data_IF_411709088935
#
_entry.id   IF_411709088935
#
_cell.length_a   1.000
_cell.length_b   1.000
_cell.length_c   1.000
_cell.angle_alpha   90.00
_cell.angle_beta   90.00
_cell.angle_gamma   90.00
#
_symmetry.space_group_name_H-M   'P 1'
#
loop_
_entity.id
_entity.type
_entity.pdbx_description
1 polymer ?
#
# COMPACT_ATOMS: atom_id res chain seq x y z
N UNK A 1 -30.78 7.60 5.36
CA UNK A 1 -30.19 6.11 5.22
C UNK A 1 -30.60 5.64 3.96
N UNK A 2 -30.73 6.14 2.20
CA UNK A 2 -30.50 4.80 1.50
C UNK A 2 -30.74 3.39 1.71
N UNK A 3 -31.66 2.44 1.84
CA UNK A 3 -30.98 1.34 1.63
C UNK A 3 -29.92 0.89 0.22
N UNK A 4 -29.37 0.02 0.80
CA UNK A 4 -28.17 -0.83 -0.07
C UNK A 4 -28.36 -1.27 -1.22
N UNK A 5 -29.93 -1.30 -1.39
CA UNK A 5 -30.94 -2.01 -2.36
C UNK A 5 -31.63 -0.47 -3.30
N UNK A 6 -31.21 0.34 -3.37
CA UNK A 6 -31.59 1.92 -4.13
C UNK A 6 -30.45 2.61 -4.79
N UNK A 7 -29.12 2.39 -4.19
CA UNK A 7 -28.28 3.04 -4.81
C UNK A 7 -28.24 2.82 -6.40
N UNK A 8 -27.90 3.31 -7.26
CA UNK A 8 -28.16 3.29 -8.66
C UNK A 8 -26.34 3.42 -8.87
N UNK A 9 -25.76 3.19 -8.18
CA UNK A 9 -24.14 3.41 -8.75
C UNK A 9 -23.18 1.81 -8.29
N UNK A 10 -22.25 1.72 -8.75
CA UNK A 10 -21.08 0.83 -8.78
C UNK A 10 -20.77 1.25 -7.19
N UNK A 11 -21.14 0.72 -5.99
CA UNK A 11 -20.77 0.62 -4.62
C UNK A 11 -20.19 -0.62 -4.21
N UNK A 12 -18.81 -0.59 -3.75
CA UNK A 12 -18.42 -1.41 -2.83
C UNK A 12 -18.39 -1.07 -1.19
N UNK A 13 -18.59 -1.62 -0.59
CA UNK A 13 -18.99 -1.58 0.53
C UNK A 13 -18.18 -2.89 1.45
N UNK A 14 -17.49 -2.71 2.73
CA UNK A 14 -16.85 -3.89 3.96
C UNK A 14 -18.00 -3.22 4.93
N UNK A 15 -18.05 -3.83 5.35
CA UNK A 15 -18.15 -3.48 7.25
C UNK A 15 -17.21 -4.08 8.39
N UNK A 16 -17.25 -3.77 9.60
CA UNK A 16 -16.09 -3.80 10.34
C UNK A 16 -15.83 -5.56 10.38
N UNK A 17 -16.95 -6.34 10.60
CA UNK A 17 -16.90 -7.93 10.62
C UNK A 17 -15.85 -7.97 9.57
N UNK A 18 -15.85 -7.93 8.82
CA UNK A 18 -15.18 -8.50 7.56
C UNK A 18 -13.64 -8.06 7.51
N UNK A 19 -13.29 -7.08 8.28
CA UNK A 19 -12.70 -6.32 8.48
C UNK A 19 -11.36 -6.85 9.72
N UNK A 20 -12.26 -6.79 10.34
CA UNK A 20 -11.61 -7.98 11.84
C UNK A 20 -11.55 -9.03 11.99
N UNK A 21 -11.62 -9.81 11.14
CA UNK A 21 -11.53 -11.41 10.72
C UNK A 21 -9.71 -11.15 9.93
N UNK A 22 -9.42 -10.10 9.77
CA UNK A 22 -8.33 -10.04 9.23
C UNK A 22 -7.06 -9.13 10.55
N UNK A 23 -6.03 -10.37 10.72
CA UNK A 23 -5.16 -10.04 11.33
C UNK A 23 -4.18 -8.88 10.63
N UNK A 24 -4.08 -8.22 9.88
CA UNK A 24 -3.38 -7.22 9.17
C UNK A 24 -3.16 -6.01 10.09
N UNK A 25 -1.66 -5.44 10.47
CA UNK A 25 -1.69 -4.33 11.01
C UNK A 25 -2.12 -3.10 9.99
N UNK A 26 -2.38 -2.88 9.29
CA UNK A 26 -2.92 -2.16 7.96
C UNK A 26 -4.23 -1.99 7.43
N UNK A 27 -5.01 -1.43 7.05
CA UNK A 27 -6.39 -1.09 7.01
C UNK A 27 -5.95 -1.01 4.98
N UNK A 28 -4.83 -0.98 4.46
CA UNK A 28 -4.85 -1.48 3.02
C UNK A 28 -4.84 -2.92 2.59
N UNK A 29 -4.24 -3.73 3.55
CA UNK A 29 -3.91 -4.70 3.73
C UNK A 29 -4.86 -5.76 3.88
N UNK A 30 -5.75 -5.56 4.66
CA UNK A 30 -6.96 -5.74 5.25
C UNK A 30 -7.96 -5.52 3.60
N UNK A 31 -8.12 -4.68 2.90
CA UNK A 31 -9.24 -4.32 1.91
C UNK A 31 -8.59 -5.56 0.83
N UNK A 32 -7.28 -5.49 0.41
CA UNK A 32 -6.87 -6.66 -0.27
C UNK A 32 -7.68 -8.07 -0.52
N UNK A 33 -8.47 -7.34 -2.36
CA UNK A 33 -9.37 -8.47 -2.69
C UNK A 33 -10.45 -8.69 -2.09
N UNK A 34 -11.05 -7.62 -1.21
CA UNK A 34 -12.32 -7.67 -0.79
C UNK A 34 -13.46 -6.77 -1.62
N UNK A 35 -12.83 -5.93 -2.50
CA UNK A 35 -13.54 -5.16 -3.74
C UNK A 35 -13.15 -5.21 -4.76
N UNK A 36 -14.21 -5.64 -5.62
CA UNK A 36 -14.16 -5.58 -6.69
C UNK A 36 -13.50 -4.14 -7.31
N UNK A 37 -12.78 -4.30 -8.22
CA UNK A 37 -12.67 -2.84 -9.04
C UNK A 37 -11.91 -1.61 -8.40
N UNK A 38 -10.99 -2.50 -6.80
CA UNK A 38 -10.39 -2.01 -6.31
C UNK A 38 -8.75 -2.45 -6.55
N UNK A 39 -7.63 -2.06 -6.45
CA UNK A 39 -6.23 -2.51 -6.56
C UNK A 39 -5.56 -1.80 -5.15
N UNK A 40 -5.05 -3.07 -4.56
CA UNK A 40 -4.37 -2.43 -3.82
C UNK A 40 -2.52 -2.74 -4.04
N UNK A 41 -1.94 -2.32 -4.13
CA UNK A 41 -0.22 -2.38 -4.54
C UNK A 41 0.55 -2.33 -3.48
N UNK A 42 1.40 -2.75 -3.01
CA UNK A 42 2.76 -2.62 -1.83
C UNK A 42 3.96 -2.72 -2.59
N UNK A 43 4.32 -1.96 -2.45
CA UNK A 43 6.23 -1.16 -2.91
C UNK A 43 6.50 -1.68 -1.95
N UNK A 44 6.44 -2.24 -0.97
CA UNK A 44 7.47 -3.09 0.34
C UNK A 44 6.74 -4.03 0.62
N UNK A 45 7.69 -4.47 1.18
CA UNK A 45 7.30 -5.79 1.82
C UNK A 45 8.00 -5.72 3.61
N UNK A 46 8.79 -4.60 3.35
CA UNK A 46 9.15 -4.25 4.85
C UNK A 46 8.58 -4.16 6.53
N UNK A 47 9.13 -5.13 7.18
CA UNK A 47 8.15 -4.54 8.46
C UNK A 47 7.49 -2.99 8.64
N UNK A 48 6.58 -2.39 8.78
CA UNK A 48 6.17 -1.24 9.02
C UNK A 48 6.29 -0.06 8.15
N UNK A 49 6.41 -0.64 6.78
CA UNK A 49 6.53 -0.05 5.45
C UNK A 49 5.72 -0.61 4.36
N UNK A 50 4.72 -1.45 4.68
CA UNK A 50 4.19 -2.21 3.85
C UNK A 50 2.74 -2.02 3.69
N UNK A 51 2.61 -0.63 4.21
CA UNK A 51 1.16 -0.06 3.39
C UNK A 51 0.92 -0.04 2.01
N UNK A 52 0.03 -0.32 1.67
CA UNK A 52 -0.39 -0.50 0.19
C UNK A 52 -1.18 1.04 -0.17
N UNK A 53 -0.67 0.81 -1.45
CA UNK A 53 -1.20 2.01 -2.09
C UNK A 53 -2.99 1.55 -2.97
N UNK A 54 -3.70 3.09 -2.50
CA UNK A 54 -5.17 1.81 -3.16
C UNK A 54 -5.32 2.51 -4.51
N UNK A 55 -5.78 2.02 -5.58
CA UNK A 55 -6.50 2.47 -6.97
C UNK A 55 -7.73 2.10 -7.10
N UNK A 56 -8.77 2.77 -7.62
CA UNK A 56 -9.76 2.77 -8.46
C UNK A 56 -9.94 2.39 -9.45
N UNK A 57 -10.81 1.10 -10.34
CA UNK A 57 -10.27 1.35 -11.85
C UNK A 57 -8.95 1.25 -12.27
N UNK A 58 -7.82 1.37 -11.72
CA UNK A 58 -6.66 1.46 -12.30
C UNK A 58 -6.21 2.86 -12.30
N UNK A 59 -5.07 2.77 -13.08
CA UNK A 59 -4.36 4.46 -13.43
C UNK A 59 -5.25 5.33 -14.56
N UNK A 60 -6.18 6.57 -13.99
CA UNK A 60 -6.96 7.06 -15.31
C UNK A 60 -6.91 8.73 -15.26
N UNK A 61 -5.46 8.41 -15.00
CA UNK A 61 -4.42 10.35 -15.43
C UNK A 61 -3.42 10.12 -15.94
N UNK A 62 -2.91 10.54 -16.76
CA UNK A 62 -1.92 10.83 -17.44
C UNK A 62 -1.42 12.07 -16.77
N UNK A 63 -0.39 12.10 -15.88
CA UNK A 63 -0.13 13.44 -15.20
C UNK A 63 -0.32 14.32 -14.13
N UNK A 64 -1.56 13.44 -13.42
CA UNK A 64 -1.97 13.78 -11.94
C UNK A 64 -1.89 12.73 -10.76
N UNK A 65 -2.09 12.94 -10.07
CA UNK A 65 -1.99 11.64 -9.01
C UNK A 65 -3.28 10.93 -8.98
N UNK A 66 -2.51 9.47 -9.02
CA UNK A 66 -3.69 8.32 -9.07
C UNK A 66 -4.64 8.01 -8.12
N UNK A 67 -4.17 8.68 -6.94
CA UNK A 67 -4.83 8.13 -5.92
C UNK A 67 -6.17 8.73 -5.73
N UNK A 68 -7.30 7.75 -5.33
CA UNK A 68 -8.63 8.12 -4.65
C UNK A 68 -8.54 9.08 -3.66
N UNK A 69 -9.87 10.02 -3.89
CA UNK A 69 -10.49 11.04 -2.43
C UNK A 69 -10.50 10.44 -1.51
N UNK A 70 -9.71 10.39 -0.16
CA UNK A 70 -10.03 9.52 0.86
C UNK A 70 -10.78 10.59 1.71
N UNK A 71 -12.25 9.86 2.30
CA UNK A 71 -12.98 10.92 3.40
C UNK A 71 -13.37 10.06 4.32
N UNK A 72 -12.97 10.85 5.60
CA UNK A 72 -13.03 10.11 7.35
C UNK A 72 -14.31 10.85 7.45
N UNK A 73 -15.25 10.07 8.01
CA UNK A 73 -16.17 10.85 8.22
C UNK A 73 -17.20 12.14 8.00
N UNK A 74 -16.74 11.54 6.23
CA UNK A 74 -16.98 13.22 5.51
C UNK A 74 -16.08 14.43 5.17
N UNK A 75 -14.67 14.11 5.89
CA UNK A 75 -13.69 15.17 5.59
C UNK A 75 -12.93 14.81 5.01
N UNK A 76 -11.90 15.45 4.22
CA UNK A 76 -10.73 14.72 3.63
C UNK A 76 -9.47 14.22 4.76
N UNK A 77 -8.92 12.95 4.65
CA UNK A 77 -7.96 12.51 5.31
C UNK A 77 -7.15 11.50 4.70
N UNK A 78 -6.25 11.47 5.60
CA UNK A 78 -5.04 9.94 5.51
C UNK A 78 -5.57 9.03 6.06
N UNK A 79 -5.52 7.59 5.29
CA UNK A 79 -6.35 6.20 5.07
C UNK A 79 -5.42 5.93 5.79
N UNK A 80 -4.09 6.29 5.95
CA UNK A 80 -3.05 5.21 6.62
C UNK A 80 -2.86 5.64 8.35
N UNK A 81 -3.43 6.96 8.88
CA UNK A 81 -3.54 7.10 9.95
C UNK A 81 -4.62 6.40 10.70
N UNK A 82 -5.32 5.73 10.54
CA UNK A 82 -6.65 4.91 11.09
C UNK A 82 -6.12 3.68 11.43
N UNK A 83 -6.83 3.49 12.54
CA UNK A 83 -6.60 2.20 12.97
C UNK A 83 -7.76 1.41 12.52
N UNK A 84 -7.51 -0.10 12.35
CA UNK A 84 -8.63 -0.96 11.26
C UNK A 84 -9.66 -1.10 12.62
N UNK A 85 -9.56 -1.23 13.86
CA UNK A 85 -10.47 -1.07 14.96
C UNK A 85 -11.46 -0.25 15.08
N UNK A 86 -11.23 0.95 14.75
CA UNK A 86 -11.98 2.09 14.87
C UNK A 86 -13.02 2.32 13.89
N UNK A 87 -12.73 1.56 12.43
CA UNK A 87 -13.67 1.76 11.34
C UNK A 87 -14.52 0.99 11.67
N UNK A 88 -16.17 1.53 11.43
CA UNK A 88 -17.47 0.89 11.43
C UNK A 88 -17.49 -0.08 9.92
N UNK A 89 -17.38 1.19 9.01
CA UNK A 89 -17.26 0.77 7.51
C UNK A 89 -16.48 1.81 6.57
N UNK A 90 -16.52 0.98 5.18
CA UNK A 90 -15.74 1.35 4.08
C UNK A 90 -16.14 1.34 2.96
N UNK A 91 -16.89 2.26 2.38
CA UNK A 91 -16.88 2.32 1.02
C UNK A 91 -16.89 3.00 0.08
N UNK A 92 -16.66 2.32 -1.38
CA UNK A 92 -16.00 3.09 -2.25
C UNK A 92 -16.52 3.45 -3.70
N UNK A 93 -16.74 4.31 -3.99
CA UNK A 93 -17.88 4.93 -5.00
C UNK A 93 -16.81 4.83 -6.53
N UNK A 94 -17.26 4.51 -7.08
CA UNK A 94 -16.43 3.96 -8.42
C UNK A 94 -16.52 4.46 -9.43
N UNK A 95 -18.10 4.78 -9.72
CA UNK A 95 -18.51 5.61 -10.82
C UNK A 95 -18.44 7.35 -11.07
N UNK A 96 -18.22 8.11 -11.86
CA UNK A 96 -18.32 9.50 -11.58
C UNK A 96 -19.51 9.80 -11.46
N UNK A 97 -21.15 9.61 -11.51
CA UNK A 97 -21.73 10.14 -11.38
C UNK A 97 -22.52 10.03 -9.64
N UNK A 98 -21.98 8.79 -8.58
CA UNK A 98 -21.85 8.88 -7.71
C UNK A 98 -20.63 10.05 -6.86
N UNK A 99 -19.59 9.94 -7.81
CA UNK A 99 -18.44 11.00 -6.93
C UNK A 99 -19.02 12.47 -7.55
N UNK A 100 -19.49 12.48 -8.26
CA UNK A 100 -19.79 13.84 -8.79
C UNK A 100 -20.12 14.73 -8.11
N UNK A 101 -20.84 14.93 -6.40
CA UNK A 101 -20.87 15.33 -5.48
C UNK A 101 -19.77 16.30 -4.67
N UNK A 102 -18.54 15.31 -5.10
CA UNK A 102 -17.48 15.73 -4.48
C UNK A 102 -16.29 16.46 -5.66
N UNK A 103 -16.70 16.97 -6.67
CA UNK A 103 -15.99 17.48 -7.64
C UNK A 103 -15.22 16.70 -8.29
N UNK A 104 -14.40 17.45 -9.05
CA UNK A 104 -13.02 17.44 -9.81
C UNK A 104 -11.80 16.16 -9.19
N UNK A 105 -11.75 16.50 -7.70
CA UNK A 105 -11.01 15.96 -6.76
C UNK A 105 -11.65 14.07 -7.15
N UNK A 106 -12.45 14.21 -7.30
CA UNK A 106 -13.37 12.82 -7.41
C UNK A 106 -12.83 11.47 -8.51
N UNK A 107 -12.06 12.43 -9.61
CA UNK A 107 -12.05 11.61 -10.79
C UNK A 107 -11.49 10.53 -10.57
N UNK A 108 -10.41 10.41 -9.60
CA UNK A 108 -10.35 9.04 -9.41
C UNK A 108 -10.91 7.80 -8.81
N UNK A 109 -12.61 8.09 -8.07
CA UNK A 109 -12.97 7.56 -7.44
C UNK A 109 -12.35 8.03 -5.87
N UNK A 110 -13.68 7.85 -4.49
CA UNK A 110 -13.68 8.34 -3.43
C UNK A 110 -13.91 7.72 -2.42
N UNK A 111 -13.04 7.16 -1.81
CA UNK A 111 -12.95 6.19 -0.48
C UNK A 111 -13.84 6.70 0.68
N UNK A 112 -15.16 6.34 1.19
CA UNK A 112 -15.88 6.93 2.22
C UNK A 112 -15.76 5.99 3.52
N UNK A 113 -14.98 6.50 4.46
CA UNK A 113 -14.48 5.45 5.42
C UNK A 113 -15.41 6.04 6.74
N UNK A 114 -16.52 5.15 7.56
CA UNK A 114 -17.05 5.77 8.56
C UNK A 114 -16.54 5.27 9.82
N UNK A 115 -16.30 5.98 10.90
CA UNK A 115 -15.64 5.85 11.95
C UNK A 115 -17.01 5.06 13.13
N UNK A 116 -16.63 4.33 13.99
CA UNK A 116 -17.77 3.72 15.25
C UNK A 116 -17.67 5.19 15.98
N UNK A 117 -19.31 5.21 15.98
CA UNK A 117 -19.51 6.23 17.10
C UNK A 117 -19.95 5.94 18.02
N UNK A 118 -19.95 6.20 19.27
CA UNK A 118 -20.41 6.53 20.74
C UNK A 118 -21.92 6.19 20.89
N UNK A 119 -22.49 5.60 21.55
CA UNK A 119 -23.45 5.78 21.87
C UNK A 119 -24.41 6.55 23.25
N UNK A 120 -25.18 7.65 22.78
CA UNK A 120 -25.55 8.03 24.11
C UNK A 120 -26.28 7.06 25.03
N UNK A 121 -26.33 7.12 26.34
CA UNK A 121 -26.51 6.59 27.51
C UNK A 121 -25.66 5.19 28.10
N UNK A 122 -24.54 4.62 27.35
CA UNK A 122 -24.18 3.69 27.65
C UNK A 122 -22.59 3.58 27.43
N UNK A 123 -21.54 4.10 28.45
CA UNK A 123 -20.55 3.90 28.48
C UNK A 123 -19.73 2.50 28.20
N UNK A 124 -18.82 2.60 27.07
CA UNK A 124 -18.37 1.11 26.35
C UNK A 124 -16.59 1.64 26.83
N UNK A 125 -15.91 0.49 27.67
CA UNK A 125 -14.93 0.54 27.71
C UNK A 125 -14.01 -0.80 26.82
N UNK A 126 -13.52 -0.44 25.57
CA UNK A 126 -13.04 -1.52 24.95
C UNK A 126 -11.32 -1.68 25.17
N UNK A 127 -10.63 -2.76 25.22
CA UNK A 127 -9.05 -2.64 25.57
C UNK A 127 -9.11 -3.81 24.28
N UNK A 128 -8.56 -3.49 23.13
CA UNK A 128 -7.62 -4.10 22.00
C UNK A 128 -5.95 -4.07 21.50
N UNK A 129 -5.73 -5.64 22.44
CA UNK A 129 -3.99 -5.61 22.14
C UNK A 129 -3.60 -6.71 21.02
N UNK A 130 -2.72 -6.28 20.66
CA UNK A 130 -2.15 -7.62 19.22
C UNK A 130 -0.53 -7.04 19.77
N UNK A 131 -0.10 -8.26 20.05
CA UNK A 131 1.42 -8.59 19.42
C UNK A 131 1.57 -9.36 18.53
N UNK A 132 2.24 -8.59 17.31
CA UNK A 132 2.58 -9.49 16.45
C UNK A 132 4.07 -9.54 16.13
N UNK A 133 4.85 -10.16 15.17
CA UNK A 133 6.02 -10.79 14.70
C UNK A 133 6.09 -10.79 13.28
N UNK A 134 6.72 -9.62 12.55
CA UNK A 134 7.10 -10.11 11.01
C UNK A 134 8.56 -10.63 10.64
N UNK A 135 9.13 -11.31 10.23
CA UNK A 135 9.98 -11.52 9.75
C UNK A 135 9.79 -11.56 7.71
N UNK A 136 11.14 -11.45 7.29
CA UNK A 136 10.68 -11.37 5.85
C UNK A 136 10.68 -12.82 5.76
N UNK A 137 10.26 -13.41 4.32
CA UNK A 137 9.95 -14.30 4.01
C UNK A 137 11.17 -14.91 3.31
N UNK A 138 11.53 -14.09 2.35
CA UNK A 138 12.60 -14.71 1.27
C UNK A 138 13.56 -12.95 0.96
N UNK A 139 14.35 -12.68 0.93
CA UNK A 139 15.80 -11.49 0.79
C UNK A 139 16.10 -12.07 -0.95
N UNK A 140 15.82 -10.94 -1.40
CA UNK A 140 16.46 -11.26 -3.18
C UNK A 140 18.11 -11.61 -2.66
N UNK A 141 18.44 -12.49 -3.22
CA UNK A 141 20.33 -12.28 -3.47
C UNK A 141 20.29 -11.76 -4.42
N UNK A 142 21.32 -10.86 -4.27
CA UNK A 142 22.00 -9.94 -4.84
C UNK A 142 23.41 -10.61 -5.82
N UNK A 143 23.62 -9.48 -6.66
CA UNK A 143 24.85 -10.09 -7.17
C UNK A 143 26.13 -9.82 -6.32
N UNK A 144 26.98 -10.27 -6.95
CA UNK A 144 28.21 -10.47 -5.92
C UNK A 144 28.92 -8.75 -6.81
N UNK A 145 29.60 -8.06 -6.26
CA UNK A 145 29.83 -6.76 -6.48
C UNK A 145 30.96 -6.78 -7.82
N UNK A 146 31.74 -7.87 -8.19
CA UNK A 146 32.34 -8.67 -9.25
C UNK A 146 31.67 -9.13 -10.45
N UNK A 147 30.24 -9.36 -9.76
CA UNK A 147 29.34 -9.89 -11.05
C UNK A 147 28.56 -8.83 -11.21
N UNK A 148 28.06 -8.03 -10.64
CA UNK A 148 27.69 -6.56 -11.66
C UNK A 148 28.75 -5.56 -12.34
N UNK A 149 29.99 -5.97 -11.45
CA UNK A 149 31.04 -4.92 -12.45
C UNK A 149 30.82 -5.90 -13.89
N UNK A 150 31.28 -6.82 -14.48
CA UNK A 150 30.99 -8.07 -15.31
C UNK A 150 29.93 -7.37 -16.27
N UNK A 151 29.15 -7.04 -15.50
CA UNK A 151 27.67 -7.33 -16.16
C UNK A 151 27.75 -5.93 -16.72
N UNK A 152 27.84 -5.08 -15.94
CA UNK A 152 27.44 -3.71 -16.54
C UNK A 152 28.83 -2.91 -17.57
N UNK A 153 29.99 -4.03 -17.76
CA UNK A 153 30.43 -3.62 -19.14
C UNK A 153 29.99 -4.37 -19.67
N UNK A 154 29.35 -5.72 -19.83
CA UNK A 154 29.17 -6.18 -21.09
C UNK A 154 27.47 -5.25 -21.30
N UNK A 155 26.71 -4.82 -20.17
CA UNK A 155 25.90 -4.01 -21.04
C UNK A 155 26.29 -2.38 -22.02
N UNK A 156 27.16 -1.97 -21.43
CA UNK A 156 27.42 -0.92 -21.96
C UNK A 156 28.46 -0.83 -22.81
N UNK A 157 28.98 -2.32 -23.09
CA UNK A 157 30.04 -2.53 -24.24
C UNK A 157 31.75 -1.58 -23.92
N UNK A 158 31.66 -1.16 -22.40
CA UNK A 158 32.66 -0.60 -22.70
C UNK A 158 33.41 -0.72 -21.26
N UNK A 159 34.48 -0.59 -21.04
CA UNK A 159 35.50 -1.03 -20.05
C UNK A 159 35.11 -0.04 -18.79
N UNK A 160 34.15 0.22 -18.39
CA UNK A 160 33.57 0.92 -16.83
C UNK A 160 33.88 0.34 -15.82
N UNK A 161 34.35 -0.67 -15.88
CA UNK A 161 35.64 -1.51 -14.18
C UNK A 161 36.12 -1.98 -14.86
N UNK A 162 37.75 -1.63 -14.66
CA UNK A 162 39.10 -2.20 -15.20
C UNK A 162 38.87 -3.81 -14.84
N UNK A 163 39.96 -4.66 -15.75
CA UNK A 163 39.73 -6.24 -15.14
C UNK A 163 40.73 -6.20 -13.62
N UNK A 164 41.43 -5.28 -13.23
CA UNK A 164 42.52 -5.59 -11.84
C UNK A 164 41.07 -4.82 -10.88
N UNK A 165 39.98 -3.89 -10.95
CA UNK A 165 39.29 -3.57 -10.05
C UNK A 165 38.04 -4.63 -9.79
N UNK A 166 38.20 -5.10 -10.85
CA UNK A 166 36.87 -6.65 -10.83
C UNK A 166 37.97 -8.02 -10.26
N UNK A 167 38.68 -7.87 -10.45
CA UNK A 167 39.61 -9.23 -9.65
C UNK A 167 39.96 -8.45 -8.14
N UNK A 168 40.38 -7.64 -7.86
CA UNK A 168 40.12 -7.21 -6.34
C UNK A 168 38.70 -7.16 -5.65
N UNK A 169 37.70 -6.64 -6.75
CA UNK A 169 36.29 -7.37 -5.99
C UNK A 169 36.04 -8.84 -5.78
N UNK A 170 36.62 -10.03 -6.61
CA UNK A 170 36.69 -11.10 -6.09
C UNK A 170 37.02 -12.10 -5.40
N UNK A 171 38.65 -11.03 -5.31
CA UNK A 171 39.49 -11.96 -4.40
C UNK A 171 39.19 -11.29 -3.27
N UNK A 172 38.60 -9.69 -2.52
CA UNK A 172 38.53 -9.52 -1.49
C UNK A 172 39.87 -8.82 -0.97
N UNK A 173 40.69 -8.51 -1.73
CA UNK A 173 42.30 -7.59 -1.78
C UNK A 173 42.39 -6.98 -1.35
N UNK A 174 41.59 -5.79 -1.07
CA UNK A 174 41.25 -4.28 -1.27
C UNK A 174 39.71 -4.39 -0.61
N UNK A 175 39.73 -4.86 0.53
CA UNK A 175 38.21 -4.65 1.26
C UNK A 175 37.84 -3.14 1.32
N UNK A 176 38.64 -2.37 1.91
CA UNK A 176 38.40 -0.44 1.64
C UNK A 176 37.80 0.20 0.80
N UNK A 177 38.57 -0.28 -0.23
CA UNK A 177 38.57 0.68 -1.45
C UNK A 177 37.26 -0.52 -2.59
N UNK A 178 37.13 -1.75 -2.57
CA UNK A 178 36.70 -2.57 -3.49
C UNK A 178 35.80 -3.61 -2.16
N UNK A 179 35.02 -3.11 -1.46
CA UNK A 179 33.90 -4.27 -0.76
C UNK A 179 32.85 -4.70 -2.04
N UNK A 180 32.62 -6.13 -1.65
CA UNK A 180 31.58 -6.70 -1.80
C UNK A 180 30.50 -6.37 -0.63
N UNK A 181 30.01 -5.71 -1.69
CA UNK A 181 28.64 -4.88 -1.16
C UNK A 181 27.22 -6.08 -1.26
N UNK A 182 27.06 -7.53 -0.99
CA UNK A 182 26.07 -8.51 -0.89
C UNK A 182 25.44 -7.74 -0.02
N UNK A 183 24.79 -6.55 -0.01
CA UNK A 183 23.47 -6.74 0.72
C UNK A 183 22.31 -7.28 0.35
#
# INVERSE_FOLDING_TARGET
TQKKVNVIGSIASIDSKSLESRGAADVSNMLTGQMSGVTITQNSGNPGQDAGKIRVRGVGSFGASPDPLVLIDGMPGNFYELMPADIESISVLKDASSAAIYGSRAANGVVLITTKKGKAGQTRVTYNGAVGFSKAVALPQMAHSYEYAEFLNMAIGKENFSQEAIKKYRDGSDPDNYADENM
#
